data_IF_111261529656
#
_entry.id   IF_111261529656
#
_cell.length_a   1.000
_cell.length_b   1.000
_cell.length_c   1.000
_cell.angle_alpha   90.00
_cell.angle_beta   90.00
_cell.angle_gamma   90.00
#
_symmetry.space_group_name_H-M   'P 1'
#
loop_
_entity.id
_entity.type
_entity.pdbx_description
1 polymer ?
#
# COMPACT_ATOMS: atom_id res chain seq x y z
N UNK A 1 -8.60 17.38 -25.38
CA UNK A 1 -8.28 15.92 -25.61
C UNK A 1 -8.07 15.21 -26.48
N UNK A 2 -6.59 14.78 -26.56
CA UNK A 2 -5.96 14.03 -27.87
C UNK A 2 -6.97 12.66 -27.86
N UNK A 3 -7.43 12.00 -29.18
CA UNK A 3 -7.49 11.06 -29.37
C UNK A 3 -6.91 9.99 -28.74
N UNK A 4 -5.35 10.11 -28.17
CA UNK A 4 -4.68 8.97 -27.70
C UNK A 4 -5.15 9.05 -26.46
N UNK A 5 -5.48 10.43 -25.51
CA UNK A 5 -5.40 10.11 -24.16
C UNK A 5 -7.27 9.14 -23.64
N UNK A 6 -7.99 9.16 -24.93
CA UNK A 6 -9.45 8.50 -24.64
C UNK A 6 -8.57 6.91 -24.37
N UNK A 7 -7.39 6.63 -25.28
CA UNK A 7 -6.74 4.92 -25.42
C UNK A 7 -6.05 4.51 -23.98
N UNK A 8 -5.52 5.74 -23.43
CA UNK A 8 -4.73 5.99 -21.96
C UNK A 8 -6.05 5.54 -21.16
N UNK A 9 -7.06 6.66 -20.77
CA UNK A 9 -7.83 6.50 -20.09
C UNK A 9 -8.62 4.90 -20.14
N UNK A 10 -9.15 4.37 -21.12
CA UNK A 10 -9.67 2.97 -21.62
C UNK A 10 -8.96 2.49 -20.62
N UNK A 11 -7.36 2.44 -21.27
CA UNK A 11 -6.40 1.27 -20.25
C UNK A 11 -6.54 1.79 -18.82
N UNK A 12 -6.37 2.67 -18.61
CA UNK A 12 -6.36 2.90 -17.13
C UNK A 12 -7.87 2.57 -16.47
N UNK A 13 -9.15 2.77 -16.75
CA UNK A 13 -10.11 1.96 -16.21
C UNK A 13 -10.74 0.74 -16.44
N UNK A 14 -9.84 0.39 -17.33
CA UNK A 14 -9.96 -1.27 -17.12
C UNK A 14 -9.17 -2.25 -16.56
N UNK A 15 -7.80 -1.80 -16.72
CA UNK A 15 -6.86 -2.79 -16.78
C UNK A 15 -6.43 -2.12 -14.67
N UNK A 16 -6.27 -0.76 -14.69
CA UNK A 16 -5.77 -0.31 -13.29
C UNK A 16 -6.92 -0.25 -12.37
N UNK A 17 -8.35 0.48 -12.81
CA UNK A 17 -9.27 0.22 -12.05
C UNK A 17 -10.11 -1.21 -12.16
N UNK A 18 -10.76 -1.14 -12.82
CA UNK A 18 -11.40 -2.61 -12.99
C UNK A 18 -11.14 -3.77 -12.33
N UNK A 19 -10.41 -3.77 -13.16
CA UNK A 19 -9.38 -5.42 -12.79
C UNK A 19 -8.88 -5.93 -11.43
N UNK A 20 -8.18 -4.70 -10.84
CA UNK A 20 -7.64 -4.48 -9.76
C UNK A 20 -8.86 -4.83 -8.55
N UNK A 21 -9.60 -4.22 -9.07
CA UNK A 21 -10.94 -4.17 -7.60
C UNK A 21 -11.59 -5.74 -7.80
N UNK A 22 -11.41 -6.08 -9.28
CA UNK A 22 -12.17 -6.86 -9.30
C UNK A 22 -11.53 -8.25 -8.47
N UNK A 23 -10.04 -8.37 -8.69
CA UNK A 23 -8.83 -8.95 -8.04
C UNK A 23 -8.90 -9.13 -6.35
N UNK A 24 -8.95 -7.74 -6.18
CA UNK A 24 -9.07 -7.43 -4.80
C UNK A 24 -10.04 -8.58 -3.64
N UNK A 25 -11.56 -7.92 -4.91
CA UNK A 25 -12.29 -8.42 -3.86
C UNK A 25 -12.41 -10.09 -4.43
N UNK A 26 -11.82 -10.59 -5.19
CA UNK A 26 -11.00 -12.04 -5.48
C UNK A 26 -10.83 -12.83 -3.99
N UNK A 27 -9.39 -11.70 -4.03
CA UNK A 27 -8.29 -12.02 -2.57
C UNK A 27 -9.38 -11.90 -1.49
N UNK A 28 -9.92 -11.18 -1.10
CA UNK A 28 -11.17 -11.47 0.05
C UNK A 28 -11.06 -12.67 0.06
N UNK A 29 -11.76 -14.07 -0.84
CA UNK A 29 -11.71 -14.82 -0.68
C UNK A 29 -11.13 -15.85 0.15
N UNK A 30 -9.84 -15.59 0.20
CA UNK A 30 -8.77 -16.21 0.34
C UNK A 30 -8.07 -16.01 1.37
N UNK A 31 -7.72 -14.45 1.39
CA UNK A 31 -7.24 -13.62 3.02
C UNK A 31 -8.35 -13.09 3.46
N UNK A 32 -8.91 -13.22 4.65
CA UNK A 32 -9.20 -12.17 6.04
C UNK A 32 -9.77 -11.15 4.83
N UNK A 33 -10.85 -10.24 5.46
CA UNK A 33 -11.09 -8.65 4.88
C UNK A 33 -10.10 -7.84 5.52
N UNK A 34 -9.52 -8.29 6.47
CA UNK A 34 -8.91 -7.53 7.91
C UNK A 34 -7.37 -7.44 7.24
N UNK A 35 -6.78 -8.56 6.97
CA UNK A 35 -5.46 -8.61 5.99
C UNK A 35 -5.70 -7.90 5.06
N UNK A 36 -6.38 -7.71 3.77
CA UNK A 36 -6.63 -6.93 2.47
C UNK A 36 -6.47 -5.89 2.88
N UNK A 37 -7.42 -4.91 3.51
CA UNK A 37 -7.66 -3.63 4.32
C UNK A 37 -5.74 -3.47 5.06
N UNK A 38 -5.39 -4.45 5.68
CA UNK A 38 -4.00 -4.33 6.08
C UNK A 38 -2.92 -3.51 5.06
N UNK A 39 -3.05 -4.80 3.91
CA UNK A 39 -2.67 -3.95 2.62
C UNK A 39 -2.27 -2.89 2.26
N UNK A 40 -3.70 -2.57 2.19
CA UNK A 40 -3.70 -1.12 1.79
C UNK A 40 -2.83 0.10 2.84
N UNK A 41 -2.91 -0.14 3.73
CA UNK A 41 -2.61 0.48 4.78
C UNK A 41 -0.72 0.76 4.77
N UNK A 42 -0.29 -0.63 3.98
CA UNK A 42 1.18 -0.18 3.19
C UNK A 42 1.33 0.66 2.15
N UNK A 43 0.38 0.95 1.61
CA UNK A 43 0.41 1.86 0.24
C UNK A 43 1.25 3.01 0.48
N UNK A 44 1.52 3.82 1.60
CA UNK A 44 1.99 5.13 1.54
C UNK A 44 3.44 4.48 1.71
N UNK A 45 3.72 2.74 2.65
CA UNK A 45 5.74 2.79 2.15
C UNK A 45 5.85 2.33 1.05
N UNK A 46 5.08 1.58 0.20
CA UNK A 46 5.24 1.37 -1.33
C UNK A 46 5.50 2.48 -1.67
N UNK A 47 4.61 3.34 -1.59
CA UNK A 47 4.87 5.01 -2.31
C UNK A 47 6.15 5.24 -1.94
N UNK A 48 6.52 5.29 -0.81
CA UNK A 48 7.89 5.98 -0.55
C UNK A 48 8.96 5.10 -1.00
N UNK A 49 9.17 3.95 -1.34
CA UNK A 49 10.09 3.21 -1.78
C UNK A 49 9.98 3.56 -3.33
N UNK A 50 8.97 2.97 -3.84
CA UNK A 50 9.00 3.53 -5.73
C UNK A 50 9.12 5.04 -5.89
N UNK A 51 9.07 6.17 -5.16
CA UNK A 51 9.45 7.31 -4.88
C UNK A 51 11.07 7.20 -5.21
N UNK A 52 11.50 6.94 -4.33
CA UNK A 52 12.89 6.29 -4.01
C UNK A 52 13.82 5.71 -4.93
N UNK A 53 12.96 4.44 -5.63
CA UNK A 53 13.68 3.62 -6.86
C UNK A 53 13.28 4.87 -8.27
N UNK A 54 12.14 5.72 -8.71
CA UNK A 54 12.65 6.24 -9.63
C UNK A 54 12.95 7.84 -9.85
N UNK A 55 12.66 8.23 -8.71
CA UNK A 55 13.18 9.50 -8.33
C UNK A 55 14.32 9.80 -7.73
N UNK A 56 15.77 8.92 -7.94
CA UNK A 56 16.71 9.01 -6.66
C UNK A 56 17.70 10.39 -6.80
N UNK A 57 17.39 11.24 -7.98
CA UNK A 57 18.60 12.80 -8.07
C UNK A 57 17.43 14.24 -8.21
N UNK A 58 16.39 13.62 -8.07
CA UNK A 58 15.56 14.76 -7.37
C UNK A 58 15.28 15.21 -6.40
N UNK A 59 15.67 16.28 -5.89
CA UNK A 59 15.94 17.22 -4.82
C UNK A 59 16.24 16.56 -3.68
N UNK A 60 17.77 16.67 -2.75
CA UNK A 60 17.71 16.45 -1.02
C UNK A 60 16.01 17.16 -0.61
N UNK A 61 15.41 16.13 -0.28
CA UNK A 61 14.34 16.63 0.44
C UNK A 61 14.60 17.54 1.42
N UNK A 62 13.40 18.61 2.24
CA UNK A 62 13.75 19.89 3.00
C UNK A 62 13.78 18.68 4.05
N UNK A 63 14.38 19.13 5.51
CA UNK A 63 14.75 18.24 6.66
C UNK A 63 12.69 17.91 7.34
N UNK A 64 12.07 18.67 7.00
CA UNK A 64 11.13 18.30 7.50
C UNK A 64 10.13 17.14 6.37
N UNK A 65 10.49 16.66 5.20
CA UNK A 65 10.39 15.60 4.59
C UNK A 65 10.97 14.49 5.03
N UNK A 66 11.91 14.34 5.51
CA UNK A 66 12.45 12.90 6.55
C UNK A 66 12.18 12.93 7.50
N UNK A 67 12.13 14.07 8.29
CA UNK A 67 11.27 13.78 9.82
C UNK A 67 9.66 13.06 9.03
N UNK A 68 8.91 13.57 8.30
CA UNK A 68 7.41 12.94 7.90
C UNK A 68 7.32 11.81 7.24
N UNK A 69 8.87 11.18 6.30
CA UNK A 69 8.91 9.90 6.08
C UNK A 69 9.37 8.87 7.64
N UNK A 70 10.14 9.28 8.00
CA UNK A 70 9.76 8.54 9.37
C UNK A 70 8.94 8.44 9.76
N UNK A 71 7.99 9.43 10.36
CA UNK A 71 6.92 9.01 11.12
C UNK A 71 6.24 8.19 10.55
N UNK A 72 5.58 8.40 9.17
CA UNK A 72 5.01 7.68 8.52
C UNK A 72 5.57 6.06 8.47
N UNK A 73 6.75 5.55 7.67
CA UNK A 73 7.13 3.87 7.90
C UNK A 73 6.94 3.70 9.40
N UNK A 74 7.90 4.35 10.27
CA UNK A 74 7.29 4.18 11.93
C UNK A 74 6.50 3.76 12.55
N UNK A 75 5.12 4.55 12.27
CA UNK A 75 3.44 4.18 12.21
C UNK A 75 3.05 2.84 11.67
N UNK A 76 3.74 2.81 10.43
CA UNK A 76 3.50 1.41 9.88
C UNK A 76 3.79 0.44 9.64
N UNK A 77 4.58 0.29 10.63
CA UNK A 77 6.05 -0.68 10.90
C UNK A 77 5.48 -1.17 12.48
N UNK A 78 5.30 -0.26 13.02
CA UNK A 78 4.71 -0.09 14.62
C UNK A 78 3.08 -1.12 14.13
N UNK A 79 2.28 -0.55 13.35
CA UNK A 79 1.39 -1.38 12.78
C UNK A 79 1.10 -2.78 12.59
N UNK A 80 1.64 -2.85 11.80
CA UNK A 80 2.26 -4.49 11.54
C UNK A 80 3.12 -4.78 12.55
N UNK A 81 3.87 -4.94 13.83
CA UNK A 81 4.35 -5.56 14.48
C UNK A 81 3.41 -5.74 15.44
N UNK A 82 2.61 -4.79 15.71
CA UNK A 82 1.64 -5.50 16.81
C UNK A 82 0.57 -6.07 16.88
N UNK A 83 0.36 -6.04 15.21
CA UNK A 83 -0.70 -6.88 14.78
C UNK A 83 -0.75 -8.06 14.52
N UNK A 84 0.72 -8.32 14.18
CA UNK A 84 1.36 -9.65 14.50
C UNK A 84 1.90 -10.53 15.54
N UNK A 85 2.03 -9.28 16.61
CA UNK A 85 1.96 -9.52 18.11
C UNK A 85 0.29 -9.90 18.54
N UNK A 86 -0.43 -9.16 18.24
CA UNK A 86 -1.83 -9.65 18.67
C UNK A 86 -2.23 -11.34 18.18
N UNK A 87 -1.93 -11.46 16.70
CA UNK A 87 -2.42 -12.70 15.82
C UNK A 87 -1.62 -13.59 16.44
N UNK A 88 -0.04 -13.40 16.94
CA UNK A 88 0.62 -14.67 17.60
C UNK A 88 0.22 -14.89 19.52
N UNK A 89 -0.40 -14.16 19.69
CA UNK A 89 -1.20 -14.18 21.19
C UNK A 89 -2.51 -15.12 21.24
N UNK A 90 -3.34 -14.49 19.81
CA UNK A 90 -4.48 -15.21 19.59
C UNK A 90 -4.55 -16.79 19.23
N UNK A 91 -3.52 -17.35 18.72
CA UNK A 91 -2.91 -18.70 18.78
C UNK A 91 -2.29 -19.07 19.45
N UNK A 92 -2.22 -18.89 20.17
CA UNK A 92 -1.35 -19.17 21.74
C UNK A 92 -2.21 -19.76 22.71
N UNK A 93 -3.46 -19.58 22.84
CA UNK A 93 -4.67 -20.03 23.81
C UNK A 93 -5.03 -21.55 23.24
N UNK A 94 -4.79 -22.35 24.13
CA UNK A 94 -5.30 -23.36 23.76
C UNK A 94 -7.10 -23.46 24.37
N UNK A 95 -7.73 -24.02 23.09
CA UNK A 95 -9.14 -24.33 23.71
C UNK A 95 -9.30 -25.05 24.83
#
# INVERSE_FOLDING_TARGET
LSTSDFGYLFILASVCTAYAFIASVYVMRYLSPYTVVLTYNLEPVYGIILALLFFPENEVMSTSFYVGAFIIISVVMLNGFLKQRKRRKAKKLPK
#
